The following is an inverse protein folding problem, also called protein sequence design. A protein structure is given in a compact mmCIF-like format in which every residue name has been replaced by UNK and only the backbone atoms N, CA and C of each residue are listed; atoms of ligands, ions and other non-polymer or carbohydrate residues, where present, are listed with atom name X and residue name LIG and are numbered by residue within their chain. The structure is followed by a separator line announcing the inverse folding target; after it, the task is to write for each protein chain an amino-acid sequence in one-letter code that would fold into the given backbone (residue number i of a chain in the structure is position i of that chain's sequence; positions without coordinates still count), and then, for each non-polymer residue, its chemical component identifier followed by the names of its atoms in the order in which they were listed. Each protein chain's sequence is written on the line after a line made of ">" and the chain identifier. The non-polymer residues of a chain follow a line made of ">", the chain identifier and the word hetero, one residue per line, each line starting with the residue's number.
data_IF_857978814232
#
_entry.id   IF_857978814232
#
_cell.length_a   1.000
_cell.length_b   1.000
_cell.length_c   1.000
_cell.angle_alpha   90.00
_cell.angle_beta   90.00
_cell.angle_gamma   90.00
#
_symmetry.space_group_name_H-M   'P 1'
#
loop_
_entity.id
_entity.type
_entity.pdbx_description
1 polymer ?
#
# COMPACT_ATOMS: atom_id res chain seq x y z
N UNK A 1 8.86 14.69 -32.65
CA UNK A 1 8.09 13.33 -32.61
C UNK A 1 7.66 12.60 -31.22
N UNK A 2 6.33 12.58 -31.30
CA UNK A 2 6.22 11.58 -30.21
C UNK A 2 6.04 10.30 -29.93
N UNK A 3 7.28 10.13 -28.53
CA UNK A 3 7.58 8.52 -28.97
C UNK A 3 6.64 7.49 -28.73
N UNK A 4 6.68 6.81 -29.62
CA UNK A 4 5.54 5.44 -29.65
C UNK A 4 5.64 4.43 -28.06
N UNK A 5 5.04 4.54 -26.97
CA UNK A 5 5.31 4.06 -25.86
C UNK A 5 5.31 2.66 -26.24
N UNK A 6 4.07 2.10 -26.98
CA UNK A 6 4.03 0.89 -26.94
C UNK A 6 4.97 0.07 -28.77
N UNK A 7 6.01 0.94 -28.88
CA UNK A 7 6.72 0.52 -29.86
C UNK A 7 7.36 -0.95 -30.00
N UNK A 8 7.40 -1.45 -28.83
CA UNK A 8 8.00 -2.92 -28.71
C UNK A 8 7.45 -4.07 -28.70
N UNK A 9 5.54 -3.55 -28.53
CA UNK A 9 4.49 -4.35 -28.57
C UNK A 9 4.13 -4.70 -29.70
N UNK A 10 4.40 -3.20 -30.66
CA UNK A 10 3.79 -3.21 -32.15
C UNK A 10 5.17 -4.47 -32.82
N UNK A 11 6.55 -4.32 -32.37
CA UNK A 11 7.28 -5.37 -33.03
C UNK A 11 7.09 -6.91 -32.58
N UNK A 12 5.91 -7.30 -31.44
CA UNK A 12 5.64 -8.40 -31.16
C UNK A 12 6.91 -8.52 -29.94
N UNK A 13 7.47 -7.86 -29.05
CA UNK A 13 7.88 -8.32 -28.36
C UNK A 13 7.61 -8.19 -26.40
N UNK A 14 8.00 -9.57 -26.78
CA UNK A 14 7.52 -9.65 -24.79
C UNK A 14 8.67 -10.48 -24.45
N UNK A 15 8.82 -10.71 -23.36
CA UNK A 15 10.08 -11.33 -22.14
C UNK A 15 9.41 -11.94 -21.17
N UNK A 16 10.15 -12.65 -20.18
CA UNK A 16 9.96 -13.71 -19.24
C UNK A 16 10.66 -13.15 -18.37
N UNK A 17 9.96 -13.72 -17.36
CA UNK A 17 10.22 -13.09 -16.01
C UNK A 17 10.10 -14.08 -14.58
N UNK A 18 11.12 -14.46 -13.40
CA UNK A 18 10.57 -15.10 -12.59
C UNK A 18 10.16 -14.34 -11.47
N UNK A 19 8.79 -14.23 -10.72
CA UNK A 19 8.78 -13.72 -9.71
C UNK A 19 8.39 -15.02 -8.14
N UNK A 20 8.79 -14.86 -7.38
CA UNK A 20 8.93 -15.89 -6.61
C UNK A 20 8.71 -17.19 -7.35
N UNK A 21 9.41 -17.59 -7.96
CA UNK A 21 9.10 -19.34 -8.76
C UNK A 21 7.58 -19.07 -9.89
N UNK A 22 7.18 -17.93 -9.90
CA UNK A 22 6.07 -18.13 -11.09
C UNK A 22 6.53 -17.47 -12.04
N UNK A 23 6.65 -17.94 -13.79
CA UNK A 23 6.66 -17.44 -14.63
C UNK A 23 5.77 -16.48 -15.03
N UNK A 24 6.16 -15.15 -15.22
CA UNK A 24 5.21 -14.42 -15.85
C UNK A 24 5.63 -13.25 -16.83
N UNK A 25 4.89 -13.26 -18.04
CA UNK A 25 5.54 -12.72 -19.13
C UNK A 25 5.17 -10.84 -19.10
N UNK A 26 6.21 -10.06 -19.66
CA UNK A 26 6.17 -8.74 -19.67
C UNK A 26 6.23 -8.39 -20.74
N UNK A 27 5.74 -7.27 -20.82
CA UNK A 27 6.08 -6.50 -22.28
C UNK A 27 6.57 -4.84 -21.64
N UNK A 28 6.92 -4.64 -22.78
CA UNK A 28 8.20 -3.52 -22.27
C UNK A 28 7.79 -1.71 -22.72
N UNK A 29 7.37 -0.79 -21.98
CA UNK A 29 7.02 0.57 -22.92
C UNK A 29 7.89 1.39 -22.92
N UNK A 30 8.35 2.17 -23.71
CA UNK A 30 9.46 3.18 -23.48
C UNK A 30 8.94 4.56 -23.01
N UNK A 31 9.04 5.40 -22.32
CA UNK A 31 8.31 6.27 -21.66
C UNK A 31 9.93 6.93 -21.02
N UNK A 32 9.62 8.34 -21.68
CA UNK A 32 10.77 9.42 -21.63
C UNK A 32 12.44 8.53 -21.60
N UNK A 33 11.92 8.11 -22.99
CA UNK A 33 13.24 7.59 -23.20
C UNK A 33 13.84 5.98 -22.53
N UNK A 34 13.28 5.46 -21.41
CA UNK A 34 13.62 4.73 -20.61
C UNK A 34 12.45 3.42 -21.08
N UNK A 35 13.73 2.37 -20.62
CA UNK A 35 12.69 0.73 -21.53
C UNK A 35 11.86 0.62 -19.60
N UNK A 36 10.94 0.34 -19.79
CA UNK A 36 10.41 0.47 -18.23
C UNK A 36 9.64 -1.44 -18.63
N UNK A 37 9.44 -2.24 -17.42
CA UNK A 37 8.84 -3.29 -18.06
C UNK A 37 7.25 -3.58 -17.48
N UNK A 38 6.85 -3.97 -17.93
CA UNK A 38 5.10 -4.19 -17.29
C UNK A 38 4.53 -5.74 -17.67
N UNK A 39 3.48 -6.24 -16.94
CA UNK A 39 2.61 -7.19 -17.05
C UNK A 39 1.43 -7.13 -16.85
N UNK A 40 0.35 -7.63 -17.48
CA UNK A 40 -0.83 -7.53 -17.25
C UNK A 40 -1.38 -7.63 -15.74
N UNK A 41 -1.79 -6.46 -15.58
CA UNK A 41 -2.89 -6.65 -14.55
C UNK A 41 -4.05 -8.17 -14.02
N UNK A 42 -4.64 -8.47 -14.66
CA UNK A 42 -4.69 -9.25 -15.07
C UNK A 42 -4.39 -10.47 -14.94
N UNK A 43 -3.23 -10.80 -15.93
CA UNK A 43 -2.19 -12.29 -15.16
C UNK A 43 -2.03 -12.00 -14.15
N UNK A 44 -0.98 -10.93 -13.45
CA UNK A 44 -0.64 -11.36 -12.20
C UNK A 44 -1.54 -11.32 -11.07
N UNK A 45 -2.72 -10.90 -11.16
CA UNK A 45 -3.47 -11.12 -10.23
C UNK A 45 -4.02 -12.30 -10.54
N UNK A 46 -4.39 -13.26 -11.58
CA UNK A 46 -5.03 -14.91 -11.57
C UNK A 46 -3.77 -15.73 -11.01
N UNK A 47 -2.55 -15.02 -11.30
CA UNK A 47 -1.54 -16.09 -11.26
C UNK A 47 -0.35 -16.10 -9.71
N UNK A 48 -0.48 -14.57 -9.58
CA UNK A 48 0.47 -14.32 -7.76
C UNK A 48 -0.49 -14.18 -7.18
N UNK A 49 -1.12 -13.09 -7.26
CA UNK A 49 -1.84 -12.27 -5.93
C UNK A 49 -3.44 -12.79 -5.94
N UNK A 50 -4.06 -13.50 -6.35
CA UNK A 50 -5.25 -13.97 -6.12
C UNK A 50 -5.69 -14.14 -4.99
N UNK A 51 -4.85 -15.43 -3.99
CA UNK A 51 -4.88 -15.46 -2.60
C UNK A 51 -5.13 -14.28 -1.64
N UNK A 52 -4.17 -13.74 -1.92
CA UNK A 52 -4.95 -12.15 -1.09
C UNK A 52 -5.25 -11.63 -1.12
N UNK A 53 -5.28 -11.15 -2.41
CA UNK A 53 -6.25 -10.28 -3.14
C UNK A 53 -7.91 -10.42 -2.30
N UNK A 54 -8.14 -11.88 -2.26
CA UNK A 54 -9.88 -12.15 -1.61
C UNK A 54 -9.96 -12.59 -0.07
N UNK A 55 -8.29 -12.19 0.47
CA UNK A 55 -8.27 -12.15 2.03
C UNK A 55 -8.50 -10.92 2.64
N UNK A 56 -7.68 -9.77 1.97
CA UNK A 56 -8.18 -8.45 2.88
C UNK A 56 -9.69 -8.08 1.77
N UNK A 57 -10.09 -7.04 2.68
CA UNK A 57 -10.90 -5.86 2.18
C UNK A 57 -10.84 -5.24 1.74
N UNK A 58 -11.13 -4.71 0.96
CA UNK A 58 -11.43 -3.85 -0.76
C UNK A 58 -11.16 -2.45 0.17
N UNK A 59 -11.01 -1.73 0.81
CA UNK A 59 -10.53 -0.65 1.53
C UNK A 59 -8.71 -1.07 1.41
N UNK A 60 -8.04 -1.99 2.06
CA UNK A 60 -6.80 -2.04 2.30
C UNK A 60 -6.11 -1.84 1.12
N UNK A 61 -6.99 -1.94 -0.02
CA UNK A 61 -5.93 -1.34 -0.70
C UNK A 61 -5.75 -0.10 -1.54
N UNK A 62 -6.93 0.33 -0.86
CA UNK A 62 -6.94 1.99 -1.22
C UNK A 62 -5.57 2.47 -0.44
N UNK A 63 -4.81 2.26 0.22
CA UNK A 63 -3.44 2.16 1.05
C UNK A 63 -2.32 2.00 -0.13
N UNK A 64 -2.45 1.52 -1.11
CA UNK A 64 -0.96 0.67 -2.71
C UNK A 64 -0.94 1.65 -3.31
N UNK A 65 0.19 2.01 -3.77
CA UNK A 65 1.06 3.18 -4.18
C UNK A 65 0.56 2.37 -5.89
N UNK A 66 -0.23 1.37 -6.27
CA UNK A 66 -0.03 1.03 -7.65
C UNK A 66 -0.55 1.81 -8.66
N UNK A 67 -0.29 2.11 -9.74
CA UNK A 67 -1.04 2.58 -10.82
C UNK A 67 -0.92 1.76 -11.95
N UNK A 68 -2.17 1.88 -12.61
CA UNK A 68 -2.71 0.96 -13.45
C UNK A 68 -2.20 1.81 -14.65
N UNK A 69 -2.08 1.21 -15.89
CA UNK A 69 -1.84 1.69 -17.14
C UNK A 69 -2.79 1.11 -18.72
N UNK A 70 -3.60 1.95 -18.58
CA UNK A 70 -4.88 1.30 -19.75
C UNK A 70 -3.68 0.61 -21.03
N UNK A 71 -3.74 -0.59 -21.55
CA UNK A 71 -3.26 -0.93 -22.55
C UNK A 71 -3.42 -0.34 -24.01
N UNK A 72 -2.64 -0.66 -25.21
CA UNK A 72 -3.12 0.55 -25.86
C UNK A 72 -3.49 -1.18 -26.93
N UNK A 73 -3.75 -0.64 -28.52
CA UNK A 73 -4.53 -1.37 -29.21
C UNK A 73 -3.51 -2.85 -29.60
N UNK A 74 -1.94 -2.24 -29.87
CA UNK A 74 -1.05 -3.11 -30.12
C UNK A 74 -0.73 -4.78 -29.20
N UNK A 75 -0.82 -3.55 -27.86
CA UNK A 75 -0.44 -4.36 -26.38
C UNK A 75 -1.56 -5.06 -26.36
N UNK A 76 -2.89 -4.78 -26.73
CA UNK A 76 -4.05 -6.01 -26.88
C UNK A 76 -3.83 -6.84 -27.69
N UNK A 77 -3.53 -6.87 -28.63
CA UNK A 77 -3.18 -7.71 -29.75
C UNK A 77 -1.96 -8.54 -29.31
N UNK A 78 -1.23 -8.08 -28.81
CA UNK A 78 0.08 -9.23 -28.22
C UNK A 78 -0.17 -10.02 -26.90
N UNK A 79 -1.10 -9.39 -26.11
CA UNK A 79 -1.46 -9.80 -25.03
C UNK A 79 -2.60 -11.12 -25.31
N UNK A 80 -3.01 -11.08 -26.25
CA UNK A 80 -3.95 -11.58 -26.82
C UNK A 80 -3.93 -12.97 -27.77
N UNK A 81 -2.93 -12.80 -27.90
CA UNK A 81 -1.74 -13.50 -29.27
C UNK A 81 -0.63 -14.62 -28.05
N UNK A 82 0.01 -14.00 -26.79
CA UNK A 82 0.77 -14.47 -26.10
C UNK A 82 -0.22 -15.46 -25.24
N UNK A 83 -1.80 -15.20 -24.65
CA UNK A 83 -2.36 -16.07 -23.79
C UNK A 83 -2.71 -17.05 -24.88
N UNK A 84 -3.13 -17.03 -26.01
CA UNK A 84 -3.22 -18.53 -27.32
C UNK A 84 -2.07 -18.88 -27.17
N UNK A 85 -0.97 -18.53 -28.17
CA UNK A 85 0.14 -19.21 -28.55
C UNK A 85 1.27 -19.49 -27.08
N UNK A 86 1.36 -18.76 -26.49
CA UNK A 86 2.48 -18.86 -25.37
C UNK A 86 2.13 -19.21 -23.85
N UNK A 87 0.82 -19.22 -23.35
CA UNK A 87 0.37 -19.54 -22.25
C UNK A 87 -0.42 -20.83 -22.66
N UNK A 88 -0.81 -21.52 -23.69
CA UNK A 88 -1.60 -22.39 -24.21
C UNK A 88 -3.16 -22.60 -23.06
N UNK A 89 -3.72 -21.01 -23.64
CA UNK A 89 -4.54 -20.60 -23.10
C UNK A 89 -4.99 -20.52 -21.64
N UNK A 90 -4.04 -20.48 -20.77
CA UNK A 90 -3.67 -20.35 -19.44
C UNK A 90 -5.10 -19.85 -18.44
N UNK A 91 -5.48 -18.31 -19.12
CA UNK A 91 -6.17 -17.54 -18.62
C UNK A 91 -7.24 -17.32 -19.39
N UNK A 92 -7.87 -18.52 -20.04
CA UNK A 92 -8.75 -19.09 -20.39
C UNK A 92 -9.57 -17.96 -21.73
N UNK A 93 -10.63 -17.56 -22.15
CA UNK A 93 -11.29 -16.99 -22.62
C UNK A 93 -11.53 -15.36 -22.37
N UNK A 94 -10.37 -15.48 -21.47
CA UNK A 94 -10.43 -13.67 -21.58
C UNK A 94 -9.31 -13.00 -22.87
N UNK A 95 -10.22 -11.99 -23.11
CA UNK A 95 -10.25 -11.36 -24.46
C UNK A 95 -9.00 -9.75 -24.00
N UNK A 96 -8.54 -9.83 -24.26
CA UNK A 96 -7.49 -8.47 -23.48
C UNK A 96 -7.78 -6.97 -24.36
N UNK A 97 -8.52 -6.23 -24.29
CA UNK A 97 -9.04 -4.74 -24.84
C UNK A 97 -8.82 -3.94 -23.85
N UNK A 98 -8.21 -2.68 -25.43
CA UNK A 98 -7.52 -1.37 -25.29
C UNK A 98 -8.34 -0.22 -24.57
N UNK A 99 -8.01 0.78 -23.53
CA UNK A 99 -9.06 1.58 -22.50
C UNK A 99 -9.19 1.11 -21.69
N UNK A 100 -9.34 -0.47 -21.29
CA UNK A 100 -10.05 -1.24 -20.41
C UNK A 100 -9.44 -2.04 -19.56
N UNK A 101 -8.11 -2.50 -20.30
CA UNK A 101 -7.61 -3.63 -19.37
C UNK A 101 -6.29 -3.06 -18.93
N UNK A 102 -5.44 -3.08 -18.19
CA UNK A 102 -4.55 -2.61 -17.76
C UNK A 102 -3.30 -2.92 -17.44
N UNK A 103 -1.83 -2.54 -17.61
CA UNK A 103 -0.57 -3.09 -17.61
C UNK A 103 -0.19 -2.61 -16.22
N UNK A 104 0.52 -3.25 -15.11
CA UNK A 104 1.17 -1.93 -13.83
C UNK A 104 2.47 -3.04 -14.16
N UNK A 105 4.09 -1.85 -13.95
CA UNK A 105 5.14 -2.25 -13.98
C UNK A 105 5.27 -3.38 -12.90
N UNK A 106 6.36 -3.91 -13.17
CA UNK A 106 6.63 -5.34 -12.42
C UNK A 106 7.58 -4.88 -11.32
N UNK A 107 8.08 -3.99 -11.12
CA UNK A 107 8.42 -3.55 -9.64
C UNK A 107 7.56 -3.47 -8.59
N UNK A 108 5.93 -2.70 -9.23
CA UNK A 108 5.12 -2.66 -8.36
C UNK A 108 4.61 -3.80 -7.70
N UNK A 109 4.41 -4.90 -8.68
CA UNK A 109 3.81 -6.27 -8.28
C UNK A 109 4.78 -6.74 -7.58
N UNK A 110 6.07 -7.01 -7.33
CA UNK A 110 6.85 -7.59 -6.74
C UNK A 110 6.62 -6.81 -5.11
N UNK A 111 7.15 -5.63 -4.88
CA UNK A 111 6.33 -4.70 -3.34
C UNK A 111 5.04 -5.42 -3.52
N UNK A 112 3.82 -5.16 -4.16
CA UNK A 112 2.43 -5.34 -3.62
C UNK A 112 2.07 -6.68 -2.75
N UNK A 113 3.08 -7.65 -3.44
CA UNK A 113 3.04 -9.02 -3.49
C UNK A 113 3.68 -9.39 -2.15
N UNK A 114 5.09 -8.81 -1.57
CA UNK A 114 5.55 -8.57 -0.46
C UNK A 114 4.97 -8.05 0.83
N UNK A 115 4.33 -6.76 0.46
CA UNK A 115 3.21 -6.18 1.51
C UNK A 115 2.24 -7.14 1.39
N UNK A 116 1.29 -7.56 0.68
CA UNK A 116 0.37 -8.56 0.73
C UNK A 116 0.67 -9.81 1.62
N UNK A 117 1.79 -10.13 1.72
CA UNK A 117 2.55 -11.75 2.52
C UNK A 117 2.54 -10.91 3.94
N UNK A 118 3.57 -10.25 4.50
CA UNK A 118 3.84 -9.75 5.45
C UNK A 118 2.17 -8.85 5.79
N UNK A 119 1.82 -8.22 5.45
CA UNK A 119 0.43 -8.11 6.15
C UNK A 119 -0.53 -9.43 6.66
N UNK A 120 -0.40 -10.55 5.51
CA UNK A 120 -1.09 -11.40 5.71
C UNK A 120 -0.91 -12.16 7.24
N UNK A 121 0.73 -12.04 7.16
CA UNK A 121 1.73 -13.09 8.25
C UNK A 121 1.63 -12.75 9.54
N UNK A 122 1.14 -11.62 9.49
CA UNK A 122 0.94 -10.92 10.72
C UNK A 122 -0.53 -10.39 11.33
N UNK A 123 -1.38 -10.40 10.13
CA UNK A 123 -2.29 -10.83 10.76
C UNK A 123 -2.78 -12.44 11.37
N UNK A 124 -2.34 -13.08 10.97
CA UNK A 124 -2.32 -14.72 11.39
C UNK A 124 -1.51 -14.69 11.94
N UNK A 125 -0.36 -14.46 12.50
CA UNK A 125 0.24 -15.17 13.37
C UNK A 125 -0.08 -14.28 14.62
N UNK A 126 -0.85 -13.41 15.03
CA UNK A 126 -0.80 -12.13 16.16
C UNK A 126 0.46 -12.13 16.78
N UNK A 127 1.70 -12.73 16.27
CA UNK A 127 2.77 -12.72 16.67
C UNK A 127 3.74 -11.01 16.90
N UNK A 128 4.08 -10.78 18.08
CA UNK A 128 5.09 -9.60 18.22
C UNK A 128 6.50 -9.61 17.60
N UNK A 129 6.59 -10.01 16.24
CA UNK A 129 7.28 -10.86 15.51
C UNK A 129 8.40 -9.15 15.00
N UNK A 130 9.40 -8.84 15.70
CA UNK A 130 10.11 -7.65 15.73
C UNK A 130 10.91 -7.51 14.36
N UNK A 131 10.96 -8.73 13.75
CA UNK A 131 11.12 -8.56 12.33
C UNK A 131 10.56 -7.45 10.88
N UNK A 132 9.44 -7.55 11.60
CA UNK A 132 8.22 -6.78 11.05
C UNK A 132 8.48 -5.35 10.76
N UNK A 133 8.32 -5.07 9.79
CA UNK A 133 8.50 -3.39 9.30
C UNK A 133 7.54 -2.39 9.73
N UNK A 134 6.49 -2.66 10.49
CA UNK A 134 5.23 -2.05 10.98
C UNK A 134 4.58 -2.21 12.19
N UNK A 135 3.75 -1.72 12.87
CA UNK A 135 3.53 -2.61 13.90
C UNK A 135 2.59 -0.91 14.80
N UNK A 136 2.58 -1.18 16.13
CA UNK A 136 1.77 -0.25 17.04
C UNK A 136 2.78 -0.04 18.42
N UNK A 137 3.03 0.52 18.71
CA UNK A 137 3.60 0.92 20.16
C UNK A 137 2.89 1.73 20.96
N UNK A 138 2.47 0.89 22.32
CA UNK A 138 2.36 1.47 23.14
C UNK A 138 3.06 2.60 23.88
N UNK A 139 2.37 4.01 24.19
CA UNK A 139 3.20 4.90 24.70
C UNK A 139 1.79 5.55 25.67
N UNK A 140 2.51 4.77 27.36
CA UNK A 140 1.69 4.91 28.32
C UNK A 140 0.18 3.99 27.89
N UNK A 141 -0.73 4.62 27.61
CA UNK A 141 -1.98 3.70 27.32
C UNK A 141 -2.73 4.42 26.18
N UNK A 142 -1.52 4.90 25.25
CA UNK A 142 -2.14 5.37 23.87
C UNK A 142 -1.69 4.46 22.64
N UNK A 143 -2.19 3.88 21.58
CA UNK A 143 -1.79 3.05 20.65
C UNK A 143 -1.36 3.90 19.26
N UNK A 144 -0.13 3.90 19.25
CA UNK A 144 -0.24 4.94 18.25
C UNK A 144 0.81 3.94 17.05
N UNK A 145 0.70 3.53 15.63
CA UNK A 145 1.36 3.31 14.41
C UNK A 145 2.81 3.38 14.36
N UNK A 146 3.14 2.71 13.80
CA UNK A 146 5.10 3.02 13.36
C UNK A 146 4.96 1.99 12.31
N UNK A 147 6.27 2.78 11.52
CA UNK A 147 7.05 2.29 10.67
C UNK A 147 8.35 1.80 11.07
N UNK A 148 9.09 0.83 11.25
CA UNK A 148 10.49 0.63 11.27
C UNK A 148 11.15 0.97 9.54
N UNK A 149 12.15 1.84 9.61
CA UNK A 149 13.12 1.95 8.49
C UNK A 149 14.57 1.97 8.75
N UNK A 150 15.47 1.82 8.55
CA UNK A 150 16.69 1.02 8.85
C UNK A 150 17.05 1.05 9.95
N UNK A 151 16.04 0.35 10.91
CA UNK A 151 16.31 -0.06 12.51
C UNK A 151 15.98 0.81 13.24
N UNK A 152 15.10 1.62 12.32
CA UNK A 152 14.60 3.32 13.44
C UNK A 152 13.12 3.00 13.20
N UNK A 153 12.04 3.04 14.33
CA UNK A 153 10.43 3.34 14.69
C UNK A 153 10.68 4.45 14.38
N UNK A 154 9.52 4.74 13.46
CA UNK A 154 9.14 6.33 12.62
C UNK A 154 7.23 6.05 12.89
N UNK A 155 6.75 7.42 13.79
CA UNK A 155 5.31 7.71 14.24
C UNK A 155 5.01 8.95 13.63
N UNK A 156 3.72 8.48 13.33
CA UNK A 156 3.21 9.47 13.07
C UNK A 156 3.02 11.42 13.31
N UNK A 157 3.46 11.96 13.14
CA UNK A 157 3.60 13.33 14.01
C UNK A 157 2.11 14.02 14.26
N UNK A 158 1.22 13.58 13.55
CA UNK A 158 -0.39 14.00 13.59
C UNK A 158 -1.01 13.02 15.30
N UNK A 159 -0.24 12.02 15.78
CA UNK A 159 -0.45 11.50 16.78
C UNK A 159 0.03 11.89 18.28
N UNK A 160 0.82 13.20 18.15
CA UNK A 160 1.37 14.25 19.30
C UNK A 160 0.39 15.77 19.05
N UNK A 161 -0.20 15.78 20.54
CA UNK A 161 -1.19 17.50 20.16
C UNK A 161 0.43 18.02 21.33
N UNK A 162 0.02 19.31 20.80
CA UNK A 162 0.73 20.32 21.60
C UNK A 162 1.68 21.15 20.68
N UNK A 163 2.61 21.78 21.42
CA UNK A 163 3.30 22.64 20.87
C UNK A 163 4.57 21.46 20.16
N UNK A 164 4.26 20.75 18.72
CA UNK A 164 5.35 20.54 17.75
C UNK A 164 6.81 20.85 17.44
N UNK A 165 6.66 22.61 17.51
CA UNK A 165 8.19 22.90 16.88
C UNK A 165 9.25 22.56 16.73
N UNK A 166 9.24 21.93 18.30
CA UNK A 166 10.69 20.69 18.39
C UNK A 166 10.73 19.59 17.87
N UNK A 167 9.55 19.43 17.44
CA UNK A 167 9.78 17.59 16.97
C UNK A 167 9.64 17.54 15.44
N UNK A 168 9.42 19.00 14.67
CA UNK A 168 9.58 19.15 13.58
C UNK A 168 11.09 19.44 13.01
N UNK A 169 11.61 19.67 13.64
CA UNK A 169 13.39 19.27 13.35
C UNK A 169 14.09 18.60 13.27
N UNK A 170 13.36 17.08 13.30
CA UNK A 170 13.45 15.79 13.05
C UNK A 170 12.62 14.78 12.14
N UNK A 171 11.87 15.63 12.17
CA UNK A 171 10.60 14.71 11.27
C UNK A 171 11.09 14.65 9.89
N UNK A 172 10.47 13.62 9.31
CA UNK A 172 10.48 13.12 7.80
C UNK A 172 9.34 12.78 6.86
N UNK A 173 9.29 12.78 6.02
CA UNK A 173 8.22 12.04 5.03
C UNK A 173 8.10 10.53 4.76
N UNK A 174 7.41 9.82 4.99
CA UNK A 174 7.44 8.35 4.52
C UNK A 174 6.17 8.77 3.36
N UNK A 175 6.43 8.24 2.03
CA UNK A 175 5.88 7.88 0.84
C UNK A 175 6.14 6.71 0.11
N UNK A 176 4.96 6.68 -0.88
CA UNK A 176 5.09 5.06 -1.61
C UNK A 176 4.92 3.93 -0.17
N UNK A 177 5.59 3.08 -0.73
CA UNK A 177 5.24 1.63 0.20
C UNK A 177 5.72 1.99 1.13
N UNK A 178 6.77 2.28 1.89
CA UNK A 178 6.75 2.49 3.43
C UNK A 178 5.57 3.77 3.73
N UNK A 179 4.92 4.35 3.59
CA UNK A 179 3.76 5.00 3.67
C UNK A 179 2.59 3.90 3.30
N UNK A 180 2.59 2.83 2.50
CA UNK A 180 1.74 2.12 2.39
C UNK A 180 1.12 0.64 3.96
N UNK A 181 2.29 0.68 4.33
CA UNK A 181 2.28 -0.25 5.92
C UNK A 181 2.08 1.04 6.67
N UNK A 182 2.41 1.98 6.70
CA UNK A 182 1.59 2.38 8.01
C UNK A 182 0.18 2.80 8.01
N UNK A 183 0.01 2.67 6.00
CA UNK A 183 -1.40 3.23 6.14
C UNK A 183 -2.47 1.69 6.34
N UNK A 184 -1.51 0.76 6.43
CA UNK A 184 -2.57 -0.31 6.69
C UNK A 184 -2.45 -0.32 8.46
N UNK A 185 -1.50 0.04 9.04
CA UNK A 185 -1.75 0.28 10.76
C UNK A 185 -3.05 1.37 10.70
N UNK A 186 -3.10 2.27 9.92
CA UNK A 186 -4.35 3.41 10.02
C UNK A 186 -5.71 2.36 9.77
N UNK A 187 -5.81 1.09 8.63
CA UNK A 187 -7.02 0.90 8.46
C UNK A 187 -7.34 0.08 9.44
N UNK A 188 -6.45 -0.58 10.10
CA UNK A 188 -6.54 -1.84 11.36
C UNK A 188 -7.15 -0.89 12.77
N UNK A 189 -6.70 0.34 12.74
CA UNK A 189 -7.00 1.12 13.98
C UNK A 189 -7.95 2.04 13.72
N UNK A 190 -8.85 2.00 12.14
CA UNK A 190 -9.84 2.69 11.90
C UNK A 190 -9.84 4.39 12.53
N UNK A 191 -8.26 4.46 11.49
CA UNK A 191 -7.77 5.90 11.86
C UNK A 191 -8.30 6.63 10.32
N UNK A 192 -9.09 7.88 10.46
CA UNK A 192 -9.63 8.37 9.62
C UNK A 192 -8.78 9.18 8.66
N UNK A 193 -9.05 9.08 7.18
CA UNK A 193 -8.06 9.55 6.37
C UNK A 193 -8.16 11.11 6.20
N UNK A 194 -8.52 11.75 6.98
CA UNK A 194 -8.83 13.20 6.88
C UNK A 194 -7.64 13.86 7.77
N UNK A 195 -7.07 12.76 8.89
CA UNK A 195 -5.83 12.82 9.61
C UNK A 195 -4.60 12.96 8.90
N UNK A 196 -4.32 12.62 7.51
CA UNK A 196 -3.05 12.16 6.99
C UNK A 196 -3.21 12.48 5.37
N UNK A 197 -2.21 13.02 4.70
CA UNK A 197 -1.93 13.45 3.20
C UNK A 197 -2.38 11.53 2.55
N UNK A 198 -2.98 11.94 1.33
CA UNK A 198 -2.70 10.80 0.32
C UNK A 198 -1.71 9.93 -0.08
N UNK A 199 -0.67 10.91 0.06
CA UNK A 199 0.76 11.07 -1.17
C UNK A 199 1.93 11.06 0.20
N UNK A 200 1.66 11.60 1.33
CA UNK A 200 2.83 11.44 1.97
C UNK A 200 1.97 11.02 3.51
N UNK A 201 3.14 11.03 4.42
CA UNK A 201 2.94 11.41 6.20
C UNK A 201 4.02 11.56 6.47
N UNK A 202 3.73 13.06 7.56
CA UNK A 202 4.73 13.77 8.39
C UNK A 202 5.48 12.44 9.56
N UNK A 203 6.42 12.08 9.79
CA UNK A 203 7.01 11.00 10.77
C UNK A 203 8.09 11.54 12.01
N UNK A 204 8.14 11.48 12.42
CA UNK A 204 9.12 11.28 13.36
C UNK A 204 9.72 10.14 14.23
N UNK A 205 11.14 9.95 14.50
CA UNK A 205 11.25 8.61 15.23
C UNK A 205 11.29 8.96 16.40
N UNK A 206 10.87 7.15 17.13
CA UNK A 206 10.76 7.02 18.60
C UNK A 206 11.93 7.66 19.46
N UNK A 207 12.70 7.58 19.17
CA UNK A 207 14.03 8.40 20.08
C UNK A 207 13.77 9.68 20.13
N UNK A 208 13.84 10.38 19.18
CA UNK A 208 13.35 11.80 19.34
C UNK A 208 12.44 12.04 20.25
N UNK A 209 11.29 11.09 19.78
CA UNK A 209 9.93 11.08 20.89
C UNK A 209 9.72 11.32 21.62
N UNK A 210 10.99 10.48 22.39
CA UNK A 210 11.30 9.72 23.71
C UNK A 210 12.21 10.57 24.71
N UNK A 211 12.60 11.49 23.80
CA UNK A 211 13.36 12.91 24.65
C UNK A 211 11.92 13.90 25.14
N UNK A 212 11.29 13.94 24.35
CA UNK A 212 10.16 14.71 25.10
C UNK A 212 8.83 14.45 25.75
N UNK A 213 9.18 13.45 26.14
CA UNK A 213 8.04 12.46 27.30
C UNK A 213 8.75 12.44 28.69
N UNK A 214 8.31 12.28 29.46
CA UNK A 214 8.93 12.11 31.17
C UNK A 214 9.82 10.79 30.93
N UNK A 215 10.60 10.31 31.63
CA UNK A 215 11.84 9.35 31.71
C UNK A 215 10.59 8.00 32.49
N UNK A 216 9.72 8.56 33.09
CA UNK A 216 8.78 7.31 33.75
C UNK A 216 7.37 6.79 32.32
N UNK A 217 7.83 7.61 31.27
CA UNK A 217 6.97 6.60 30.30
C UNK A 217 7.15 5.42 29.46
N UNK A 218 6.22 4.50 29.27
CA UNK A 218 6.31 3.26 28.98
C UNK A 218 6.18 3.37 27.52
N UNK A 219 7.21 2.33 26.99
CA UNK A 219 7.00 2.12 25.80
C UNK A 219 6.74 1.26 25.08
N UNK A 220 6.41 0.28 24.88
CA UNK A 220 5.35 -1.21 24.48
C UNK A 220 5.11 -1.35 23.22
N UNK A 221 5.94 -2.64 22.48
CA UNK A 221 5.89 -2.85 21.49
C UNK A 221 4.19 -4.01 20.87
N UNK A 222 3.44 -3.62 20.68
CA UNK A 222 1.55 -4.43 20.55
C UNK A 222 1.20 -4.38 19.30
N UNK A 223 0.58 -5.57 18.85
CA UNK A 223 -0.50 -5.80 17.93
C UNK A 223 -2.22 -5.75 18.71
N UNK A 224 -2.65 -5.51 17.65
CA UNK A 224 -4.40 -5.74 18.23
C UNK A 224 -4.57 -7.54 18.06
N UNK A 225 -4.90 -7.70 19.31
CA UNK A 225 -5.39 -9.47 19.52
C UNK A 225 -6.80 -9.38 18.27
N UNK A 226 -6.71 -10.87 17.52
CA UNK A 226 -8.32 -11.23 16.80
C UNK A 226 -8.53 -10.43 15.77
N UNK A 227 -7.36 -9.84 14.91
CA UNK A 227 -7.86 -9.30 13.41
C UNK A 227 -8.42 -9.76 12.79
N UNK A 228 -8.68 -11.10 12.86
CA UNK A 228 -9.07 -12.25 12.24
C UNK A 228 -10.59 -12.34 12.39
N UNK A 229 -10.81 -11.42 12.87
CA UNK A 229 -12.51 -10.82 12.91
C UNK A 229 -12.73 -9.38 12.61
N UNK A 230 -12.34 -9.01 12.49
CA UNK A 230 -12.06 -6.98 11.93
C UNK A 230 -12.57 -6.96 10.40
N UNK A 231 -14.47 -6.87 10.17
CA UNK A 231 -14.46 -7.04 8.81
C UNK A 231 -14.16 -5.71 8.02
N UNK A 232 -13.38 -4.50 8.53
CA UNK A 232 -12.89 -3.65 7.77
C UNK A 232 -11.29 -4.23 7.20
N UNK A 233 -10.20 -5.07 7.31
CA UNK A 233 -9.64 -5.59 7.20
C UNK A 233 -9.61 -6.60 6.15
N UNK A 234 -10.12 -7.53 7.02
CA UNK A 234 -10.61 -8.93 6.38
C UNK A 234 -11.72 -9.13 5.38
N UNK A 235 -11.75 -10.09 4.38
CA UNK A 235 -12.89 -10.07 3.48
C UNK A 235 -13.77 -11.59 4.53
N UNK A 236 -14.94 -11.04 5.76
CA UNK A 236 -15.46 -12.25 6.11
C UNK A 236 -16.44 -12.63 5.39
N UNK A 237 -16.66 -12.12 4.00
CA UNK A 237 -18.23 -12.67 3.62
C UNK A 237 -17.57 -13.38 1.88
N UNK A 238 -15.96 -13.75 2.09
CA UNK A 238 -15.52 -15.00 0.88
C UNK A 238 -16.47 -14.43 -0.31
N UNK A 239 -16.23 -13.25 0.04
CA UNK A 239 -17.45 -13.11 -1.70
C UNK A 239 -15.87 -12.35 -2.72
N UNK A 240 -16.10 -12.93 -4.18
CA UNK A 240 -14.58 -12.40 -4.67
C UNK A 240 -14.79 -11.18 -5.32
N UNK A 241 -13.40 -10.57 -5.10
CA UNK A 241 -13.45 -8.84 -5.83
C UNK A 241 -13.91 -8.71 -7.09
N UNK A 242 -14.18 -7.88 -7.62
CA UNK A 242 -14.14 -7.06 -9.09
C UNK A 242 -12.73 -6.71 -9.45
N UNK A 243 -12.20 -7.52 -10.60
CA UNK A 243 -10.87 -7.62 -11.45
C UNK A 243 -10.58 -6.05 -11.53
N UNK A 244 -8.96 -6.43 -10.71
CA UNK A 244 -8.23 -4.51 -10.89
C UNK A 244 -8.57 -3.70 -9.60
N UNK A 245 -9.19 -4.01 -8.20
CA UNK A 245 -9.97 -3.49 -7.29
C UNK A 245 -8.06 -2.90 -6.50
N UNK A 246 -7.18 -3.49 -7.13
CA UNK A 246 -5.87 -3.27 -5.96
C UNK A 246 -5.21 -2.19 -7.12
N UNK A 247 -5.93 -1.34 -8.24
CA UNK A 247 -5.05 -0.60 -8.84
C UNK A 247 -5.61 0.69 -9.02
N UNK A 248 -4.75 1.80 -9.04
CA UNK A 248 -5.43 3.28 -8.84
C UNK A 248 -5.20 3.36 -10.49
N UNK A 249 -6.52 4.02 -10.65
CA UNK A 249 -6.89 4.71 -11.83
C UNK A 249 -5.79 5.50 -12.50
N UNK A 250 -5.38 5.43 -14.12
CA UNK A 250 -4.38 5.82 -14.64
C UNK A 250 -5.09 7.28 -14.58
N UNK A 251 -5.94 7.66 -14.66
CA UNK A 251 -6.63 9.24 -15.08
C UNK A 251 -6.51 10.01 -13.91
N UNK A 252 -6.32 9.39 -12.18
CA UNK A 252 -6.48 9.76 -11.39
C UNK A 252 -4.94 10.25 -10.83
N UNK A 253 -3.71 10.23 -11.48
CA UNK A 253 -2.19 10.78 -10.99
C UNK A 253 -2.57 12.74 -11.64
N UNK A 254 -2.50 13.21 -10.59
CA UNK A 254 -2.98 14.35 -10.86
C UNK A 254 -0.55 14.68 -10.90
N UNK A 255 -0.30 15.01 -11.88
CA UNK A 255 1.25 15.47 -12.22
C UNK A 255 1.52 16.08 -11.32
N UNK A 256 2.80 16.48 -10.39
CA UNK A 256 2.92 17.50 -9.30
C UNK A 256 3.44 18.32 -10.47
N UNK A 257 2.46 19.36 -9.93
CA UNK A 257 2.82 21.07 -10.53
C UNK A 257 4.23 21.62 -9.38
N UNK A 258 5.08 22.38 -9.81
CA UNK A 258 5.77 23.00 -9.65
C UNK A 258 5.57 24.23 -8.02
N UNK A 259 5.74 23.52 -7.30
CA UNK A 259 5.90 24.50 -5.79
C UNK A 259 6.15 25.72 -5.76
N UNK A 260 5.02 26.39 -6.23
CA UNK A 260 5.22 27.95 -5.62
C UNK A 260 4.82 28.22 -4.29
N UNK A 261 5.88 28.37 -3.59
CA UNK A 261 5.18 28.97 -2.46
C UNK A 261 4.18 29.90 -1.76
N UNK A 262 3.38 29.48 -1.13
CA UNK A 262 2.74 30.95 -0.85
C UNK A 262 2.09 30.48 0.39
N UNK A 263 2.33 30.38 1.22
CA UNK A 263 1.57 29.73 2.80
C UNK A 263 0.28 30.93 3.01
N UNK A 264 -0.80 30.24 3.08
CA UNK A 264 -1.61 30.89 3.31
C UNK A 264 -2.55 30.84 5.20
N UNK A 265 -2.35 31.60 5.85
CA UNK A 265 -2.88 31.24 6.85
C UNK A 265 -4.39 31.28 6.95
N UNK A 266 -5.04 30.44 7.24
CA UNK A 266 -6.37 29.88 7.61
C UNK A 266 -6.51 30.25 9.21
N UNK A 267 -7.05 30.67 9.60
CA UNK A 267 -7.45 30.27 10.93
C UNK A 267 -9.46 30.18 10.91
N UNK A 268 -9.41 29.24 11.98
CA UNK A 268 -10.94 29.23 13.02
C UNK A 268 -12.07 28.04 12.62
N UNK A 269 -12.04 27.54 13.43
CA UNK A 269 -12.95 26.47 14.46
C UNK A 269 -13.08 25.17 14.35
N UNK A 270 -12.70 24.14 15.26
CA UNK A 270 -13.02 22.95 15.45
C UNK A 270 -14.35 23.04 15.81
N UNK A 271 -15.20 21.90 15.28
CA UNK A 271 -16.03 20.78 15.51
C UNK A 271 -15.38 19.74 16.61
N UNK A 272 -16.50 19.79 17.89
CA UNK A 272 -16.05 19.12 19.23
C UNK A 272 -16.05 17.98 18.40
N UNK A 273 -14.94 17.44 19.22
CA UNK A 273 -14.84 15.65 18.77
C UNK A 273 -15.75 14.59 19.42
N UNK A 274 -16.76 13.96 19.08
CA UNK A 274 -17.05 12.84 19.46
C UNK A 274 -15.78 11.84 19.43
N UNK A 275 -15.20 11.60 20.55
CA UNK A 275 -14.69 10.42 20.77
C UNK A 275 -15.28 9.47 20.89
N UNK A 276 -15.57 8.66 20.24
CA UNK A 276 -15.80 6.72 20.07
C UNK A 276 -14.51 6.18 20.20
N UNK A 277 -14.07 5.80 21.77
CA UNK A 277 -13.29 4.62 22.08
C UNK A 277 -13.48 3.94 21.65
N UNK A 278 -13.27 2.95 20.46
CA UNK A 278 -12.65 2.11 20.20
C UNK A 278 -12.14 0.77 20.82
N UNK A 279 -12.24 0.58 22.51
CA UNK A 279 -11.61 -0.37 23.11
C UNK A 279 -11.16 -1.31 22.26
N UNK A 280 -9.78 -1.58 21.26
CA UNK A 280 -9.31 -2.87 20.82
C UNK A 280 -8.68 -3.39 22.07
N UNK A 281 -9.24 -4.12 22.75
CA UNK A 281 -8.75 -4.97 24.09
C UNK A 281 -7.71 -5.70 23.63
N UNK A 282 -6.26 -5.07 24.23
CA UNK A 282 -4.98 -6.18 24.58
C UNK A 282 -5.11 -6.44 25.93
N UNK A 283 -6.02 -7.06 26.13
CA UNK A 283 -5.85 -7.65 27.76
C UNK A 283 -5.43 -8.85 27.57
N UNK A 284 -4.57 -9.26 28.37
CA UNK A 284 -3.85 -10.83 28.54
C UNK A 284 -5.31 -11.39 28.99
N UNK A 285 -4.98 -12.53 28.48
CA UNK A 285 -5.86 -13.62 28.81
C UNK A 285 -4.89 -14.34 29.97
N UNK A 286 -5.26 -14.21 31.28
CA UNK A 286 -4.73 -14.91 32.18
C UNK A 286 -5.11 -16.22 32.11
N UNK A 287 -4.43 -17.52 32.74
CA UNK A 287 -4.46 -18.51 33.25
C UNK A 287 -5.75 -18.37 34.02
N UNK A 288 -6.65 -19.53 33.80
CA UNK A 288 -7.15 -20.68 34.95
C UNK A 288 -7.27 -22.02 34.14
#
# INVERSE_FOLDING_TARGET
>A
MAEVIDVESIKGRFSWIIIEGCHFIYITRIINGEHLKFVSAFMAENQLLKQHLNYFNPDIYKCLPVIGHYITNAEAELLNNINTQHCESMFGKHTFIAGKDCLVRIEDVQELKQFLDVCYDKVQSNSNDQTVQFGFIKIDSKYVPYYTKEDQKYLPLFCFEGSTDDLLIGAVELKNWDLAYLKFCFQVMCIYDNLYDKNYCTVISLNDIMNYFPPETTYEDCWPNNLSSYPHVINLNNDHHKPGVWIKNPNQVNHPEPVNGKYVQSTSQVPQQQQTTTNCDCSSSGIK
#
